data_IF_427128805008
#
_entry.id   IF_427128805008
#
_cell.length_a   1.000
_cell.length_b   1.000
_cell.length_c   1.000
_cell.angle_alpha   90.00
_cell.angle_beta   90.00
_cell.angle_gamma   90.00
#
_symmetry.space_group_name_H-M   'P 1'
#
loop_
_entity.id
_entity.type
_entity.pdbx_description
1 polymer ?
#
# COMPACT_ATOMS: atom_id res chain seq x y z
N UNK A 1 5.03 -6.28 12.00
CA UNK A 1 5.40 -7.44 11.03
C UNK A 1 4.56 -7.90 9.73
N UNK A 2 4.63 -8.69 9.04
CA UNK A 2 3.09 -8.81 8.12
C UNK A 2 2.37 -9.57 9.27
N UNK A 3 2.58 -10.39 9.97
CA UNK A 3 1.80 -10.97 11.25
C UNK A 3 1.20 -9.88 12.20
N UNK A 4 1.20 -8.62 11.86
CA UNK A 4 0.69 -7.48 12.56
C UNK A 4 -0.85 -7.30 11.54
N UNK A 5 -0.77 -7.66 10.18
CA UNK A 5 -1.88 -7.29 9.12
C UNK A 5 -3.20 -8.71 9.11
N UNK A 6 -4.41 -8.46 8.93
CA UNK A 6 -5.66 -9.24 8.96
C UNK A 6 -5.40 -9.90 7.64
N UNK A 7 -4.16 -10.40 6.79
CA UNK A 7 -4.55 -10.98 5.47
C UNK A 7 -5.24 -11.55 4.76
N UNK A 8 -5.97 -12.66 5.56
CA UNK A 8 -7.32 -13.20 5.73
C UNK A 8 -8.31 -12.47 5.07
N UNK A 9 -8.62 -11.42 5.88
CA UNK A 9 -9.83 -10.65 6.10
C UNK A 9 -9.76 -9.20 4.60
N UNK A 10 -8.41 -9.06 3.94
CA UNK A 10 -8.05 -8.55 3.26
C UNK A 10 -8.47 -9.72 1.86
N UNK A 11 -8.10 -10.68 1.92
CA UNK A 11 -8.12 -11.38 0.57
C UNK A 11 -9.90 -11.51 0.71
N UNK A 12 -10.48 -11.62 1.78
CA UNK A 12 -12.06 -12.40 2.01
C UNK A 12 -12.72 -11.13 0.84
N UNK A 13 -12.29 -9.99 1.41
CA UNK A 13 -12.94 -8.15 1.08
C UNK A 13 -12.70 -8.51 -0.67
N UNK A 14 -11.34 -8.92 -1.16
CA UNK A 14 -11.09 -8.60 -2.25
C UNK A 14 -11.58 -9.95 -3.32
N UNK A 15 -12.20 -10.96 -2.84
CA UNK A 15 -12.73 -12.00 -3.10
C UNK A 15 -14.22 -11.66 -3.29
N UNK A 16 -14.64 -10.81 -2.07
CA UNK A 16 -16.09 -10.38 -2.30
C UNK A 16 -16.62 -9.60 -3.49
N UNK A 17 -15.06 -8.27 -3.56
CA UNK A 17 -15.61 -7.07 -4.58
C UNK A 17 -15.37 -7.96 -6.01
N UNK A 18 -14.36 -8.71 -6.18
CA UNK A 18 -14.68 -9.27 -7.62
C UNK A 18 -15.98 -10.00 -7.76
N UNK A 19 -16.50 -10.42 -6.78
CA UNK A 19 -17.96 -11.02 -6.87
C UNK A 19 -18.86 -9.73 -6.92
N UNK A 20 -18.84 -8.93 -7.06
CA UNK A 20 -19.58 -7.68 -7.19
C UNK A 20 -20.39 -7.39 -5.92
N UNK A 21 -19.70 -7.60 -4.81
CA UNK A 21 -20.42 -7.57 -3.51
C UNK A 21 -19.64 -6.19 -2.77
N UNK A 22 -20.27 -5.42 -2.03
CA UNK A 22 -19.90 -4.28 -1.32
C UNK A 22 -18.98 -4.74 -0.14
N UNK A 23 -18.05 -4.27 0.11
CA UNK A 23 -17.21 -5.18 1.28
C UNK A 23 -17.38 -3.22 1.97
N UNK A 24 -17.58 -3.58 3.52
CA UNK A 24 -17.79 -2.74 4.37
C UNK A 24 -16.67 -2.68 5.75
N UNK A 25 -15.86 -1.65 6.16
CA UNK A 25 -14.91 -1.30 6.95
C UNK A 25 -14.81 -0.23 7.75
N UNK A 26 -14.29 -0.28 9.42
CA UNK A 26 -14.18 0.89 9.45
C UNK A 26 -12.57 1.28 9.34
N UNK A 27 -12.50 2.56 9.55
CA UNK A 27 -11.05 2.65 9.26
C UNK A 27 -10.28 2.66 10.58
N UNK A 28 -8.83 2.30 10.09
CA UNK A 28 -8.02 2.54 11.53
C UNK A 28 -7.86 3.76 11.78
N UNK A 29 -7.66 3.97 13.47
CA UNK A 29 -7.34 5.61 13.48
C UNK A 29 -6.10 5.03 14.46
N UNK A 30 -5.18 4.61 14.20
CA UNK A 30 -3.54 4.26 14.32
C UNK A 30 -3.92 3.86 16.25
N UNK A 31 -4.80 3.60 17.06
CA UNK A 31 -4.89 3.55 18.52
C UNK A 31 -5.06 4.74 18.78
N UNK A 32 -5.88 6.01 18.55
CA UNK A 32 -6.02 7.16 18.86
C UNK A 32 -7.57 6.94 19.52
N UNK A 33 -7.29 6.95 21.01
CA UNK A 33 -8.74 7.26 21.42
C UNK A 33 -10.15 8.33 21.22
N UNK A 34 -9.52 9.07 20.73
CA UNK A 34 -9.91 10.24 20.40
C UNK A 34 -11.10 10.49 19.19
N UNK A 35 -10.16 9.77 18.19
CA UNK A 35 -10.84 9.44 16.80
C UNK A 35 -12.18 8.57 16.51
N UNK A 36 -13.37 9.06 16.46
CA UNK A 36 -14.18 7.53 15.90
C UNK A 36 -13.58 6.93 14.85
N UNK A 37 -13.79 5.78 14.59
CA UNK A 37 -13.44 5.19 13.10
C UNK A 37 -15.09 5.13 12.60
N UNK A 38 -14.73 6.40 11.31
CA UNK A 38 -15.44 6.53 10.40
C UNK A 38 -15.79 5.03 9.61
N UNK A 39 -16.95 4.59 8.55
CA UNK A 39 -16.98 3.86 7.78
C UNK A 39 -16.66 3.60 6.20
N UNK A 40 -15.56 2.63 6.70
CA UNK A 40 -15.52 3.00 4.38
C UNK A 40 -16.10 1.80 3.79
N UNK A 41 -16.78 2.33 2.65
CA UNK A 41 -17.58 1.31 1.83
C UNK A 41 -16.92 1.28 0.65
N UNK A 42 -16.51 0.21 0.18
CA UNK A 42 -15.89 -0.26 -0.96
C UNK A 42 -16.84 -0.89 -1.71
N UNK A 43 -17.33 -0.51 -3.17
CA UNK A 43 -18.13 -0.63 -3.88
C UNK A 43 -17.28 -1.45 -4.99
N UNK A 44 -18.19 -2.46 -5.77
CA UNK A 44 -17.20 -3.30 -7.06
C UNK A 44 -16.86 -2.45 -8.07
N UNK A 45 -16.08 -2.14 -8.80
CA UNK A 45 -15.45 -1.71 -10.08
C UNK A 45 -14.35 -2.74 -11.06
N UNK A 46 -14.46 -2.26 -12.08
CA UNK A 46 -13.13 -2.76 -12.57
C UNK A 46 -11.96 -2.59 -12.52
N UNK A 47 -11.79 -1.77 -11.96
CA UNK A 47 -10.33 -1.48 -11.72
C UNK A 47 -10.21 -1.27 -10.35
N UNK A 48 -9.43 -2.34 -9.38
CA UNK A 48 -9.31 -1.91 -7.82
C UNK A 48 -7.68 -1.70 -7.53
N UNK A 49 -7.61 -0.75 -6.97
CA UNK A 49 -6.19 0.01 -6.34
C UNK A 49 -6.50 -0.75 -5.47
N UNK A 50 -5.28 -2.06 -4.86
CA UNK A 50 -5.22 -2.14 -3.36
C UNK A 50 -3.68 -1.74 -2.85
N UNK A 51 -3.18 -1.03 -1.98
CA UNK A 51 -2.18 -0.53 -1.35
C UNK A 51 -1.82 -1.20 -0.32
N UNK A 52 -0.66 -1.18 -0.03
CA UNK A 52 0.12 -1.41 1.56
C UNK A 52 1.55 -1.96 1.34
N UNK A 53 2.02 -2.01 2.48
CA UNK A 53 3.64 -2.12 2.31
C UNK A 53 3.90 -3.67 2.31
N UNK A 54 3.24 -4.91 2.35
CA UNK A 54 3.29 -6.12 2.44
C UNK A 54 2.30 -6.79 1.24
N UNK A 55 1.84 -6.43 0.71
CA UNK A 55 0.95 -7.13 -0.51
C UNK A 55 1.51 -7.98 -1.25
N UNK A 56 2.75 -7.86 -1.38
CA UNK A 56 3.94 -8.75 -2.23
C UNK A 56 4.09 -9.90 -1.42
N UNK A 57 4.43 -9.72 -0.13
CA UNK A 57 4.44 -10.70 0.91
C UNK A 57 3.84 -12.14 0.93
N UNK A 58 2.58 -11.44 0.53
CA UNK A 58 1.30 -12.65 1.05
C UNK A 58 1.08 -13.43 -0.24
N UNK A 59 1.57 -14.60 -0.34
CA UNK A 59 1.62 -15.81 -1.55
C UNK A 59 -0.16 -15.89 -1.90
N UNK A 60 -1.04 -16.08 -1.01
CA UNK A 60 -2.38 -16.20 -1.74
C UNK A 60 -2.58 -14.67 -1.86
N UNK A 61 -2.71 -13.76 -1.69
CA UNK A 61 -3.14 -12.58 -2.25
C UNK A 61 -2.63 -11.94 -3.42
N UNK A 62 -1.10 -12.41 -3.74
CA UNK A 62 -0.42 -12.40 -5.22
C UNK A 62 -1.18 -13.26 -5.92
N UNK A 63 -2.25 -14.42 -5.73
CA UNK A 63 -3.17 -15.20 -6.81
C UNK A 63 -4.34 -14.18 -7.06
N UNK A 64 -4.55 -13.04 -6.47
CA UNK A 64 -5.66 -12.37 -7.14
C UNK A 64 -5.23 -10.70 -7.92
N UNK A 65 -4.05 -10.63 -7.49
CA UNK A 65 -3.49 -9.55 -8.39
C UNK A 65 -3.24 -9.56 -9.96
N UNK A 66 -3.80 -9.26 -10.40
CA UNK A 66 -3.56 -9.21 -12.09
C UNK A 66 -2.14 -8.02 -12.47
N UNK A 67 -1.94 -6.72 -11.96
CA UNK A 67 -0.44 -6.22 -12.45
C UNK A 67 -0.06 -5.21 -10.36
N UNK A 68 1.11 -5.88 -10.63
CA UNK A 68 1.88 -5.02 -8.93
C UNK A 68 2.83 -4.31 -9.73
N UNK A 69 3.11 -3.24 -8.68
CA UNK A 69 3.40 -1.98 -8.89
C UNK A 69 4.24 -1.15 -7.57
N UNK A 70 5.32 -1.34 -7.40
CA UNK A 70 6.05 -0.90 -6.55
C UNK A 70 6.41 0.75 -6.59
N UNK A 71 6.11 1.32 -5.61
CA UNK A 71 6.58 2.71 -5.25
C UNK A 71 8.13 2.55 -4.97
N UNK A 72 9.18 2.92 -5.46
CA UNK A 72 10.43 2.86 -5.11
C UNK A 72 11.50 4.50 -4.90
N UNK A 73 12.04 4.24 -3.35
CA UNK A 73 12.12 5.62 -2.95
C UNK A 73 13.23 5.30 -2.44
N UNK A 74 14.28 6.58 -2.59
CA UNK A 74 15.61 6.73 -1.37
C UNK A 74 15.22 6.63 -0.11
N UNK A 75 15.86 5.95 0.94
CA UNK A 75 15.46 5.53 2.33
C UNK A 75 15.62 6.86 3.25
N UNK A 76 16.34 7.79 2.78
CA UNK A 76 16.37 8.93 3.58
C UNK A 76 15.57 10.14 2.67
N UNK A 77 15.00 10.24 1.77
CA UNK A 77 14.00 10.72 1.80
C UNK A 77 12.55 10.61 2.28
N UNK A 78 12.33 8.83 2.18
CA UNK A 78 11.53 8.32 2.79
C UNK A 78 11.36 8.22 4.10
N UNK A 79 12.87 8.14 5.06
CA UNK A 79 12.49 8.93 6.42
C UNK A 79 12.24 10.16 6.54
N UNK A 80 12.97 10.85 5.68
CA UNK A 80 12.18 12.67 6.14
C UNK A 80 10.88 12.88 5.71
N UNK A 81 10.05 12.33 4.93
CA UNK A 81 8.50 12.19 5.05
C UNK A 81 7.96 11.49 5.73
N UNK A 82 8.28 10.54 6.54
CA UNK A 82 7.93 9.85 7.48
C UNK A 82 7.73 10.31 9.22
N UNK A 83 9.61 11.03 8.98
CA UNK A 83 9.67 12.06 10.51
C UNK A 83 8.49 13.41 10.49
N UNK A 84 8.05 14.19 9.24
CA UNK A 84 7.15 15.07 8.89
C UNK A 84 5.93 14.05 9.33
N UNK A 85 5.14 13.25 8.61
CA UNK A 85 3.94 12.97 8.99
C UNK A 85 3.89 12.52 10.19
N UNK A 86 4.57 11.68 10.96
CA UNK A 86 4.70 11.40 12.39
C UNK A 86 4.45 11.73 13.23
N UNK A 87 5.73 13.39 13.04
CA UNK A 87 5.37 14.73 13.64
C UNK A 87 3.71 14.94 13.75
N UNK A 88 3.44 15.44 12.68
CA UNK A 88 2.67 16.75 12.35
C UNK A 88 1.06 16.12 12.36
N UNK A 89 0.65 14.68 12.05
CA UNK A 89 -0.24 14.14 11.98
C UNK A 89 -0.63 13.08 12.76
N UNK A 90 0.44 12.70 13.43
CA UNK A 90 0.32 11.35 14.71
C UNK A 90 0.68 11.82 16.25
N UNK A 91 1.57 13.11 16.19
CA UNK A 91 2.23 13.26 17.44
C UNK A 91 3.07 12.43 18.33
N UNK A 92 3.92 12.10 17.11
CA UNK A 92 4.90 11.12 17.72
C UNK A 92 6.22 11.97 18.01
N UNK A 93 6.80 11.90 19.04
CA UNK A 93 8.32 12.34 19.04
C UNK A 93 9.24 12.24 17.99
N UNK A 94 10.50 13.05 18.26
CA UNK A 94 11.36 12.74 16.75
C UNK A 94 11.68 11.50 17.60
N UNK A 95 12.72 11.24 18.34
CA UNK A 95 13.68 9.97 18.77
C UNK A 95 12.58 8.97 18.86
N UNK A 96 11.77 9.01 19.06
CA UNK A 96 10.49 7.82 19.06
C UNK A 96 10.48 7.17 17.57
N UNK A 97 10.28 7.83 16.76
CA UNK A 97 10.25 7.71 15.12
C UNK A 97 11.26 7.23 14.76
N UNK A 98 12.88 7.90 15.09
CA UNK A 98 14.47 7.42 14.81
C UNK A 98 14.60 6.11 15.03
N UNK A 99 14.37 5.69 16.24
CA UNK A 99 14.00 4.34 17.40
C UNK A 99 13.50 3.37 16.33
N UNK A 100 12.35 3.24 16.27
CA UNK A 100 11.04 2.51 15.48
C UNK A 100 11.53 2.33 14.50
N UNK A 101 11.95 3.33 13.66
CA UNK A 101 13.14 3.33 11.62
C UNK A 101 13.89 2.49 11.96
N UNK A 102 14.82 2.64 12.81
CA UNK A 102 15.94 1.78 12.83
C UNK A 102 16.25 0.20 13.37
N UNK A 103 15.13 0.04 14.31
CA UNK A 103 15.08 -1.44 14.97
C UNK A 103 13.88 -2.17 14.48
N UNK A 104 12.89 -1.54 13.89
CA UNK A 104 11.63 -1.73 13.08
C UNK A 104 11.61 -1.71 11.88
N UNK A 105 11.74 -0.58 11.19
CA UNK A 105 10.94 -0.09 9.70
C UNK A 105 11.75 -0.95 8.45
N UNK A 106 13.21 -0.25 9.07
CA UNK A 106 13.95 -0.97 8.08
C UNK A 106 14.68 -2.44 8.00
N UNK A 107 14.53 -2.78 9.06
CA UNK A 107 14.91 -4.63 9.22
C UNK A 107 13.54 -4.81 8.55
N UNK A 108 12.36 -4.77 8.88
CA UNK A 108 11.06 -5.08 8.22
C UNK A 108 10.90 -5.14 7.09
N UNK A 109 11.80 -3.66 5.80
CA UNK A 109 11.88 -3.42 4.94
C UNK A 109 12.33 -4.03 4.15
N UNK A 110 13.92 -4.76 4.02
CA UNK A 110 14.35 -5.23 3.93
C UNK A 110 14.38 -6.84 4.18
N UNK A 111 13.70 -7.21 5.09
CA UNK A 111 13.63 -8.71 5.07
C UNK A 111 11.72 -9.04 4.37
N UNK A 112 11.25 -7.93 4.18
CA UNK A 112 9.79 -8.33 3.46
C UNK A 112 9.20 -7.34 2.72
N UNK A 113 9.70 -6.76 2.62
CA UNK A 113 9.35 -5.57 1.22
C UNK A 113 10.41 -5.56 0.05
N UNK A 114 11.67 -4.92 0.43
CA UNK A 114 12.63 -5.33 -0.46
C UNK A 114 13.04 -6.02 -1.50
N UNK A 115 12.87 -7.61 -1.03
CA UNK A 115 13.11 -9.32 -1.50
C UNK A 115 12.00 -8.93 -2.98
N UNK A 116 10.91 -8.33 -3.02
CA UNK A 116 9.46 -8.50 -3.92
C UNK A 116 9.80 -7.41 -4.70
N UNK A 117 10.24 -6.57 -4.49
CA UNK A 117 10.76 -5.16 -5.50
C UNK A 117 10.68 -5.77 -6.96
N UNK A 118 11.22 -6.60 -7.89
CA UNK A 118 11.62 -7.42 -9.14
C UNK A 118 10.35 -7.81 -9.25
N UNK A 119 9.57 -8.61 -8.45
CA UNK A 119 8.48 -9.63 -8.81
C UNK A 119 7.41 -8.39 -9.52
N UNK A 120 7.81 -7.00 -9.75
CA UNK A 120 6.55 -5.88 -9.70
C UNK A 120 6.49 -5.68 -11.46
N UNK A 121 5.65 -5.76 -11.86
CA UNK A 121 5.35 -5.61 -13.52
C UNK A 121 5.94 -3.76 -13.95
N UNK A 122 5.64 -2.69 -12.68
CA UNK A 122 6.22 -1.32 -12.88
C UNK A 122 6.75 -1.32 -11.99
N UNK A 123 7.98 -0.59 -11.48
CA UNK A 123 8.66 0.04 -10.28
C UNK A 123 8.55 1.48 -10.54
N UNK A 124 8.15 2.04 -9.96
CA UNK A 124 8.18 3.57 -10.33
C UNK A 124 8.98 4.41 -9.30
N UNK A 125 9.84 5.56 -9.98
CA UNK A 125 10.73 6.05 -8.48
C UNK A 125 9.84 7.21 -8.07
N UNK A 126 9.68 7.65 -6.56
CA UNK A 126 9.12 8.41 -6.24
C UNK A 126 10.02 9.09 -5.44
N UNK A 127 11.32 9.37 -5.54
CA UNK A 127 12.41 9.99 -4.95
C UNK A 127 12.17 11.65 -4.77
N UNK A 128 12.53 11.91 -6.10
CA UNK A 128 12.07 13.55 -6.80
C UNK A 128 10.72 14.09 -6.73
N UNK A 129 9.84 13.91 -7.20
CA UNK A 129 8.62 14.16 -7.60
C UNK A 129 7.58 12.94 -7.70
N UNK A 130 6.65 13.74 -6.10
CA UNK A 130 5.53 12.41 -6.14
C UNK A 130 4.30 12.64 -7.64
N UNK A 131 4.57 13.60 -7.96
CA UNK A 131 3.42 14.14 -9.19
C UNK A 131 3.70 13.40 -10.43
N UNK A 132 4.61 13.17 -10.59
CA UNK A 132 5.32 12.48 -11.53
C UNK A 132 5.17 11.06 -11.70
N UNK A 133 5.78 10.42 -10.19
CA UNK A 133 5.38 8.79 -9.81
C UNK A 133 3.82 8.72 -10.34
N UNK A 134 3.01 9.68 -9.75
CA UNK A 134 1.12 9.35 -9.42
C UNK A 134 0.81 9.36 -11.03
N UNK A 135 1.61 10.32 -11.91
CA UNK A 135 1.40 9.95 -13.32
C UNK A 135 1.92 8.84 -14.26
N UNK A 136 2.91 8.69 -14.20
CA UNK A 136 4.03 7.57 -14.39
C UNK A 136 2.35 6.19 -14.28
N UNK A 137 2.08 6.04 -12.87
CA UNK A 137 1.39 5.08 -12.37
C UNK A 137 0.37 5.27 -12.76
N UNK A 138 -0.47 6.35 -13.03
CA UNK A 138 -2.00 6.29 -14.09
C UNK A 138 -1.54 6.02 -15.66
N UNK A 139 -0.83 6.55 -16.03
CA UNK A 139 -0.45 6.05 -17.45
C UNK A 139 -0.13 4.55 -18.02
N UNK A 140 0.19 4.14 -16.79
CA UNK A 140 0.45 2.44 -17.06
C UNK A 140 -0.84 1.70 -16.34
N UNK A 141 -1.65 2.24 -16.07
CA UNK A 141 -2.95 1.34 -15.39
C UNK A 141 -4.10 1.47 -16.42
N UNK A 142 -4.02 3.07 -17.11
CA UNK A 142 -4.91 3.29 -18.23
C UNK A 142 -4.45 2.35 -19.47
N UNK A 143 -2.97 2.35 -19.92
CA UNK A 143 -2.76 1.62 -20.97
C UNK A 143 -2.97 0.14 -20.48
N UNK A 144 -3.29 -0.69 -19.44
CA UNK A 144 -3.50 -2.15 -19.33
C UNK A 144 -5.04 -2.47 -19.28
N UNK A 145 -5.37 -1.06 -18.94
CA UNK A 145 -6.67 -1.34 -18.73
C UNK A 145 -7.36 -1.29 -20.47
N UNK A 146 -7.05 -0.09 -20.94
CA UNK A 146 -7.07 -0.38 -22.70
C UNK A 146 -6.87 -1.78 -23.10
N UNK A 147 -5.71 -1.76 -22.45
CA UNK A 147 -5.25 -3.78 -23.74
C UNK A 147 -6.06 -4.60 -23.23
N UNK A 148 -7.08 -4.81 -22.20
CA UNK A 148 -7.51 -5.88 -21.62
C UNK A 148 -8.92 -5.32 -22.38
N UNK A 149 -8.89 -4.27 -22.96
CA UNK A 149 -10.64 -4.11 -23.05
C UNK A 149 -10.76 -4.02 -24.68
N UNK A 150 -9.53 -4.00 -25.82
CA UNK A 150 -9.72 -3.56 -27.12
C UNK A 150 -9.13 -5.86 -27.49
N UNK A 151 -9.06 -6.64 -26.95
CA UNK A 151 -9.30 -8.07 -26.68
C UNK A 151 -10.26 -8.81 -26.36
N UNK A 152 -11.23 -8.12 -26.45
CA UNK A 152 -12.13 -8.74 -26.64
C UNK A 152 -13.14 -7.79 -28.18
#
# INVERSE_FOLDING_TARGET
>A
MPSSFLEDELFDDIKKIKNNSTVERLEYTFNNPKILPKKIIVKPRSIILVEGIFLFYYKNFQKLIDRKIFIDVDQNVGLKRRIKRDLEERGYDKNNVLYKYNNHVIPSYNKYILPYKNDADLIVNNTKNDNEAAKLTLDYIKNEFQALNNNI
#
